data_IF_096182842143
#
_entry.id   IF_096182842143
#
_cell.length_a   1.000
_cell.length_b   1.000
_cell.length_c   1.000
_cell.angle_alpha   90.00
_cell.angle_beta   90.00
_cell.angle_gamma   90.00
#
_symmetry.space_group_name_H-M   'P 1'
#
loop_
_entity.id
_entity.type
_entity.pdbx_description
1 polymer ?
#
# COMPACT_ATOMS: atom_id res chain seq x y z
N UNK A 1 15.93 -10.69 34.53
CA UNK A 1 15.61 -9.67 33.23
C UNK A 1 14.58 -9.90 32.31
N UNK A 2 13.73 -8.33 32.82
CA UNK A 2 12.26 -8.25 32.44
C UNK A 2 12.89 -7.81 30.38
N UNK A 3 13.04 -8.64 29.73
CA UNK A 3 13.41 -8.37 28.75
C UNK A 3 11.62 -9.22 27.81
N UNK A 4 10.90 -8.05 27.18
CA UNK A 4 9.81 -9.01 26.52
C UNK A 4 10.12 -9.16 25.04
N UNK A 5 10.21 -10.47 25.05
CA UNK A 5 10.60 -11.07 23.69
C UNK A 5 9.44 -10.63 22.43
N UNK A 6 9.25 -11.04 20.98
CA UNK A 6 7.85 -10.46 20.35
C UNK A 6 7.60 -11.50 19.84
N UNK A 7 7.93 -12.63 20.24
CA UNK A 7 7.13 -14.20 19.85
C UNK A 7 7.95 -14.78 20.71
N UNK A 8 7.29 -16.15 20.61
CA UNK A 8 7.82 -17.30 21.50
C UNK A 8 8.77 -17.74 21.03
N UNK A 9 9.12 -17.82 19.69
CA UNK A 9 9.97 -18.77 18.45
C UNK A 9 11.23 -17.89 19.56
N UNK A 10 11.23 -16.17 19.27
CA UNK A 10 12.44 -15.39 20.43
C UNK A 10 12.63 -15.49 21.61
N UNK A 11 12.18 -15.67 22.36
CA UNK A 11 12.21 -16.61 23.89
C UNK A 11 12.56 -17.36 23.78
N UNK A 12 12.20 -18.47 23.32
CA UNK A 12 13.43 -19.42 22.87
C UNK A 12 14.58 -20.50 22.40
N UNK A 13 14.84 -19.22 21.56
CA UNK A 13 16.13 -18.67 21.31
C UNK A 13 17.15 -18.44 21.97
N UNK A 14 16.81 -16.80 22.97
CA UNK A 14 17.30 -16.28 23.75
C UNK A 14 17.40 -17.26 24.88
N UNK A 15 16.86 -18.31 25.56
CA UNK A 15 16.80 -19.61 26.52
C UNK A 15 17.96 -20.29 25.92
N UNK A 16 18.19 -20.65 24.79
CA UNK A 16 19.88 -20.98 24.03
C UNK A 16 20.50 -20.81 24.18
N UNK A 17 20.49 -19.40 23.75
CA UNK A 17 21.75 -18.33 23.71
C UNK A 17 22.04 -18.51 24.97
N UNK A 18 21.39 -18.17 25.99
CA UNK A 18 22.11 -18.48 27.49
C UNK A 18 23.00 -19.30 28.47
N UNK A 19 22.57 -20.54 27.41
CA UNK A 19 23.15 -21.88 28.09
C UNK A 19 24.70 -21.96 27.65
N UNK A 20 24.70 -20.89 26.79
CA UNK A 20 26.24 -20.74 25.82
C UNK A 20 27.27 -20.15 26.69
N UNK A 21 26.69 -18.79 27.48
CA UNK A 21 27.34 -17.78 28.37
C UNK A 21 28.06 -16.66 27.18
N UNK A 22 26.88 -16.18 26.64
CA UNK A 22 27.23 -15.85 25.59
C UNK A 22 26.46 -13.63 25.89
N UNK A 23 27.29 -12.75 26.07
CA UNK A 23 26.86 -11.74 26.22
C UNK A 23 25.65 -11.37 24.62
N UNK A 24 24.32 -11.53 25.19
CA UNK A 24 23.28 -11.96 24.11
C UNK A 24 22.78 -9.77 24.32
N UNK A 25 22.53 -9.25 22.98
CA UNK A 25 21.66 -7.93 23.10
C UNK A 25 20.50 -8.22 22.06
N UNK A 26 19.36 -8.04 22.31
CA UNK A 26 18.07 -8.22 21.34
C UNK A 26 17.92 -7.16 21.02
N UNK A 27 17.79 -6.77 19.78
CA UNK A 27 16.72 -5.47 19.31
C UNK A 27 17.72 -4.66 19.56
N UNK A 28 19.14 -4.55 19.87
CA UNK A 28 20.07 -3.58 20.86
C UNK A 28 20.21 -2.39 19.92
N UNK A 29 20.22 -2.61 18.05
CA UNK A 29 20.37 -1.31 16.91
C UNK A 29 19.76 -1.57 15.66
N UNK A 30 19.23 -0.29 15.25
CA UNK A 30 18.62 -0.41 14.01
C UNK A 30 19.73 -0.15 12.71
N UNK A 31 19.89 -1.23 11.67
CA UNK A 31 20.52 -1.37 10.73
C UNK A 31 20.17 0.31 9.62
N UNK A 32 20.46 0.95 8.97
CA UNK A 32 19.73 1.59 8.46
C UNK A 32 20.02 1.17 6.89
N UNK A 33 18.93 1.40 5.55
CA UNK A 33 19.43 0.58 4.57
C UNK A 33 18.77 1.32 3.44
N UNK A 34 18.85 1.44 1.79
CA UNK A 34 18.20 1.85 0.77
C UNK A 34 17.59 0.82 0.14
N UNK A 35 16.98 1.05 -0.31
CA UNK A 35 15.86 0.81 -1.21
C UNK A 35 16.14 1.37 -2.60
N UNK A 36 16.53 0.33 -3.59
CA UNK A 36 16.55 1.03 -5.44
C UNK A 36 15.51 1.86 -5.50
N UNK A 37 15.89 2.77 -6.48
CA UNK A 37 14.37 3.60 -6.89
C UNK A 37 14.07 2.20 -7.54
N UNK A 38 12.61 2.62 -7.84
CA UNK A 38 11.21 1.92 -8.32
C UNK A 38 10.60 2.48 -9.17
N UNK A 39 10.35 1.59 -10.33
CA UNK A 39 9.45 2.22 -11.04
C UNK A 39 7.88 2.14 -11.17
N UNK A 40 6.94 3.35 -11.49
CA UNK A 40 5.70 3.06 -11.32
C UNK A 40 5.11 2.97 -13.10
N UNK A 41 4.28 1.74 -13.32
CA UNK A 41 4.05 1.88 -14.51
C UNK A 41 2.51 1.54 -13.99
N UNK A 42 1.88 2.83 -14.64
CA UNK A 42 0.34 2.96 -14.75
C UNK A 42 -0.06 1.66 -15.53
N UNK A 43 -1.27 1.03 -15.61
CA UNK A 43 -2.13 0.51 -16.21
C UNK A 43 -2.22 0.44 -17.49
N UNK A 44 -3.22 1.72 -17.55
CA UNK A 44 -3.42 2.13 -18.62
C UNK A 44 -2.80 4.06 -18.44
N UNK A 45 -2.52 4.43 -20.08
CA UNK A 45 -2.29 6.03 -19.62
C UNK A 45 -3.11 6.20 -21.14
N UNK A 46 -4.02 7.18 -20.79
CA UNK A 46 -5.17 7.80 -21.25
C UNK A 46 -4.55 9.22 -21.68
N UNK A 47 -4.14 9.58 -22.95
CA UNK A 47 -3.93 10.98 -23.91
C UNK A 47 -5.55 11.54 -24.10
N UNK A 48 -5.67 12.39 -23.74
CA UNK A 48 -6.55 13.28 -23.74
C UNK A 48 -6.63 14.56 -25.04
N UNK A 49 -7.78 14.75 -25.90
CA UNK A 49 -7.55 15.89 -26.59
C UNK A 49 -7.94 17.26 -25.52
N UNK A 50 -7.04 18.12 -26.09
CA UNK A 50 -7.27 19.36 -24.94
C UNK A 50 -7.22 19.71 -23.68
N UNK A 51 -6.68 18.36 -22.76
CA UNK A 51 -6.48 18.25 -21.35
C UNK A 51 -5.26 17.53 -21.27
N UNK A 52 -5.10 17.40 -19.85
CA UNK A 52 -3.80 16.70 -19.04
C UNK A 52 -4.33 15.08 -19.43
N UNK A 53 -3.33 14.19 -19.34
CA UNK A 53 -3.28 12.92 -19.61
C UNK A 53 -3.82 12.40 -18.31
N UNK A 54 -4.54 11.58 -18.47
CA UNK A 54 -5.03 10.48 -16.75
C UNK A 54 -4.41 9.58 -17.31
N UNK A 55 -3.77 8.38 -16.19
CA UNK A 55 -3.15 7.69 -15.61
C UNK A 55 -3.65 6.69 -14.92
N UNK A 56 -4.55 5.37 -15.08
CA UNK A 56 -5.40 4.75 -14.66
C UNK A 56 -4.68 3.46 -13.81
N UNK A 57 -4.84 3.45 -12.62
CA UNK A 57 -4.06 2.15 -12.10
C UNK A 57 -5.58 0.88 -11.60
N UNK A 58 -5.75 -0.25 -12.24
CA UNK A 58 -6.94 -0.95 -12.15
C UNK A 58 -6.60 -1.46 -10.93
N UNK A 59 -7.31 -1.89 -10.36
CA UNK A 59 -7.51 -2.75 -8.26
C UNK A 59 -8.13 -3.72 -8.18
N UNK A 60 -7.73 -4.93 -7.56
CA UNK A 60 -8.40 -5.56 -7.33
C UNK A 60 -8.68 -5.76 -5.74
N UNK A 61 -7.05 -4.73 -5.62
CA UNK A 61 -7.30 -5.15 -3.77
C UNK A 61 -6.42 -3.81 -3.31
N UNK A 62 -6.71 -3.11 -2.37
CA UNK A 62 -5.64 -1.89 -1.97
C UNK A 62 -4.55 -2.41 -0.88
N UNK A 63 -4.11 -3.30 -0.89
CA UNK A 63 -3.25 -4.12 0.06
C UNK A 63 -2.11 -2.97 0.74
N UNK A 64 -1.26 -2.89 1.51
CA UNK A 64 -0.51 -2.31 2.41
C UNK A 64 0.99 -1.51 1.32
N UNK A 65 0.93 -2.72 0.60
CA UNK A 65 2.17 -2.50 -0.14
C UNK A 65 1.59 -1.55 -1.32
N UNK A 66 0.51 -1.68 -1.78
CA UNK A 66 -0.07 -0.73 -3.02
C UNK A 66 0.08 0.96 -2.50
N UNK A 67 -0.79 0.69 -1.13
CA UNK A 67 -0.75 1.80 -0.43
C UNK A 67 0.30 2.79 -0.49
N UNK A 68 1.46 2.00 -0.04
CA UNK A 68 2.89 2.27 0.04
C UNK A 68 3.41 2.84 -1.11
N UNK A 69 3.50 2.09 -2.17
CA UNK A 69 4.12 2.22 -3.55
C UNK A 69 2.90 3.74 -4.54
N UNK A 70 1.91 3.73 -4.29
CA UNK A 70 0.57 5.14 -4.32
C UNK A 70 1.20 6.04 -4.03
N UNK A 71 1.21 5.99 -3.07
CA UNK A 71 1.91 7.56 -1.91
C UNK A 71 3.08 7.98 -2.52
N UNK A 72 4.09 6.96 -2.51
CA UNK A 72 5.25 7.35 -2.79
C UNK A 72 5.45 7.70 -4.40
N UNK A 73 4.55 7.54 -5.18
CA UNK A 73 4.27 8.03 -6.66
C UNK A 73 3.82 9.22 -6.58
N UNK A 74 2.85 9.61 -5.71
CA UNK A 74 2.50 10.69 -5.99
C UNK A 74 2.87 12.33 -5.50
N UNK A 75 3.68 11.24 -4.27
CA UNK A 75 5.08 12.16 -3.60
C UNK A 75 6.34 12.75 -4.74
N UNK A 76 6.46 11.78 -5.37
CA UNK A 76 7.60 11.97 -6.50
C UNK A 76 6.82 12.47 -7.43
N UNK A 77 5.48 12.29 -7.70
CA UNK A 77 4.94 12.83 -9.25
C UNK A 77 3.64 13.60 -8.41
N UNK A 78 4.11 14.81 -8.06
CA UNK A 78 2.17 15.22 -7.85
C UNK A 78 1.33 15.96 -8.76
N UNK A 79 2.25 15.94 -9.95
CA UNK A 79 1.40 16.61 -10.76
C UNK A 79 0.89 15.69 -11.50
N UNK A 80 0.68 14.14 -11.42
CA UNK A 80 0.45 13.23 -12.82
C UNK A 80 -1.48 12.94 -12.02
N UNK A 81 -1.84 13.08 -13.12
CA UNK A 81 -3.61 12.90 -12.82
C UNK A 81 -3.76 11.33 -12.78
N UNK A 82 -3.45 10.51 -11.52
CA UNK A 82 -3.32 9.31 -11.77
C UNK A 82 -4.98 8.73 -10.83
N UNK A 83 -5.28 8.04 -11.46
CA UNK A 83 -6.74 7.51 -11.07
C UNK A 83 -7.10 6.39 -10.76
N UNK A 84 -7.36 5.78 -10.10
CA UNK A 84 -8.45 4.07 -9.93
C UNK A 84 -9.57 3.66 -9.60
N UNK A 85 -9.66 2.61 -10.90
CA UNK A 85 -10.58 1.71 -11.29
C UNK A 85 -10.86 0.40 -10.56
N UNK A 86 -11.28 0.39 -9.28
CA UNK A 86 -11.66 -0.58 -8.62
C UNK A 86 -12.61 -1.77 -9.25
N UNK A 87 -12.79 -2.63 -8.92
CA UNK A 87 -13.65 -3.94 -9.27
C UNK A 87 -15.42 -3.91 -8.71
N UNK A 88 -16.12 -4.22 -9.64
CA UNK A 88 -17.31 -4.66 -8.93
C UNK A 88 -17.69 -6.20 -8.60
N UNK A 89 -18.51 -6.40 -7.70
CA UNK A 89 -19.17 -7.48 -7.19
C UNK A 89 -19.87 -8.76 -8.75
N UNK A 90 -20.29 -9.94 -8.63
CA UNK A 90 -20.99 -10.65 -9.42
C UNK A 90 -22.26 -10.24 -10.07
N UNK A 91 -23.04 -9.14 -9.22
CA UNK A 91 -23.81 -8.11 -9.62
C UNK A 91 -23.93 -7.06 -10.35
N UNK A 92 -22.60 -6.43 -10.82
CA UNK A 92 -22.67 -5.14 -10.95
C UNK A 92 -22.34 -4.46 -9.68
N UNK A 93 -22.18 -4.59 -8.55
CA UNK A 93 -22.44 -3.47 -7.68
C UNK A 93 -20.69 -3.33 -6.73
N UNK A 94 -20.78 -1.69 -6.34
CA UNK A 94 -19.44 -1.61 -6.11
C UNK A 94 -19.19 -2.36 -4.63
N UNK A 95 -17.93 -3.23 -5.05
CA UNK A 95 -17.43 -3.49 -3.58
C UNK A 95 -16.69 -2.84 -2.01
N UNK A 96 -16.20 -1.76 -2.70
CA UNK A 96 -15.93 -0.93 -1.76
C UNK A 96 -15.14 -1.24 -0.08
N UNK A 97 -14.33 -2.36 -0.34
CA UNK A 97 -14.21 -3.35 1.14
C UNK A 97 -13.87 -2.10 1.85
N UNK A 98 -13.27 -2.60 2.93
CA UNK A 98 -11.68 -2.57 3.70
C UNK A 98 -10.57 -2.54 3.73
N UNK A 99 -10.06 -1.56 3.99
CA UNK A 99 -8.31 -1.57 3.68
C UNK A 99 -8.01 -2.99 3.99
N UNK A 100 -8.33 -3.52 4.97
CA UNK A 100 -7.92 -5.01 5.75
C UNK A 100 -9.20 -5.48 6.61
N UNK A 101 -9.08 -6.64 7.13
CA UNK A 101 -9.99 -6.93 7.99
C UNK A 101 -10.05 -6.18 8.98
N UNK A 102 -11.42 -5.87 9.63
CA UNK A 102 -11.84 -5.01 10.76
C UNK A 102 -11.55 -3.73 10.58
N UNK A 103 -10.95 -3.17 9.44
CA UNK A 103 -10.56 -1.78 9.20
C UNK A 103 -12.01 -0.96 9.37
N UNK A 104 -11.70 0.38 9.90
CA UNK A 104 -13.15 1.48 9.62
C UNK A 104 -12.96 1.41 8.00
N UNK A 105 -11.53 2.47 7.98
CA UNK A 105 -11.38 2.74 6.32
C UNK A 105 -11.57 1.96 5.33
N UNK A 106 -12.27 2.24 4.23
CA UNK A 106 -12.35 1.33 3.06
C UNK A 106 -11.52 2.09 1.83
N UNK A 107 -11.81 1.69 0.57
CA UNK A 107 -10.99 2.29 -0.26
C UNK A 107 -11.11 3.67 -0.97
N UNK A 108 -12.39 3.72 -0.95
CA UNK A 108 -12.98 5.03 -0.97
C UNK A 108 -12.51 6.40 -0.35
N UNK A 109 -12.54 5.27 0.88
CA UNK A 109 -11.73 6.71 2.50
C UNK A 109 -10.32 7.27 1.92
N UNK A 110 -9.74 5.88 1.92
CA UNK A 110 -8.24 5.54 1.48
C UNK A 110 -7.87 7.11 0.28
N UNK A 111 -8.47 6.64 -0.85
CA UNK A 111 -8.54 7.72 -1.91
C UNK A 111 -8.84 9.24 -1.89
N UNK A 112 -9.99 9.17 -0.97
CA UNK A 112 -10.04 10.83 -0.63
C UNK A 112 -9.33 11.03 0.39
N UNK A 113 -8.66 10.36 1.10
CA UNK A 113 -7.76 11.01 2.46
C UNK A 113 -6.45 11.28 1.34
N UNK A 114 -6.12 10.68 0.12
CA UNK A 114 -4.83 10.90 0.03
C UNK A 114 -4.80 11.76 -1.63
N UNK A 115 -5.97 11.86 -2.11
CA UNK A 115 -6.15 12.91 -3.31
C UNK A 115 -6.18 11.82 -4.50
N UNK A 116 -6.71 10.65 -4.69
CA UNK A 116 -7.04 10.02 -5.84
C UNK A 116 -8.43 9.96 -5.84
N UNK A 117 -8.32 10.20 -7.41
CA UNK A 117 -9.61 10.21 -8.30
C UNK A 117 -9.80 8.39 -7.99
N UNK A 118 -11.19 8.15 -7.93
CA UNK A 118 -11.70 6.90 -7.98
C UNK A 118 -13.03 6.36 -8.84
N UNK A 119 -13.34 5.39 -9.84
CA UNK A 119 -14.73 4.59 -10.06
C UNK A 119 -14.70 2.84 -9.31
N UNK A 120 -16.05 2.51 -10.09
CA UNK A 120 -16.10 1.14 -9.55
C UNK A 120 -16.64 0.27 -10.78
N UNK A 121 -16.01 -0.34 -11.80
CA UNK A 121 -16.34 -1.03 -12.75
C UNK A 121 -15.97 -0.33 -13.65
N UNK A 122 -16.97 0.70 -14.44
CA UNK A 122 -16.36 1.62 -15.32
C UNK A 122 -15.70 2.76 -15.17
N UNK A 123 -14.88 3.24 -16.19
CA UNK A 123 -14.24 4.59 -16.28
C UNK A 123 -15.30 5.75 -16.31
N UNK A 124 -15.13 6.86 -15.60
CA UNK A 124 -15.77 7.95 -15.62
C UNK A 124 -15.95 9.06 -16.64
N UNK A 125 -16.63 9.47 -17.41
CA UNK A 125 -16.32 9.84 -18.99
C UNK A 125 -15.19 11.12 -18.59
N UNK A 126 -14.85 11.64 -17.53
CA UNK A 126 -14.21 13.07 -17.45
C UNK A 126 -13.12 12.44 -17.60
N UNK A 127 -12.53 11.55 -17.14
CA UNK A 127 -11.20 10.79 -17.62
C UNK A 127 -11.08 10.75 -19.20
N UNK A 128 -11.96 10.58 -19.83
CA UNK A 128 -11.69 10.25 -21.54
C UNK A 128 -11.65 11.52 -21.99
#
# INVERSE_FOLDING_TARGET
DGVMYKSGLEADVAKQLKHGKKKIQYEWCPLAYVLPERLYWPDFWINREGGDDVLVEVKGYLDGDSQRKMRAVKEAHPYLNIVFLFGVDKYGNPRNPPIRKGAKMRYSDWCEKYGFDYAFGNLKKEWL
#
